data_IF_126969888905
#
_entry.id   IF_126969888905
#
_cell.length_a   1.000
_cell.length_b   1.000
_cell.length_c   1.000
_cell.angle_alpha   90.00
_cell.angle_beta   90.00
_cell.angle_gamma   90.00
#
_symmetry.space_group_name_H-M   'P 1'
#
loop_
_entity.id
_entity.type
_entity.pdbx_description
1 polymer ?
#
# COMPACT_ATOMS: atom_id res chain seq x y z
N UNK A 1 27.61 26.71 68.95
CA UNK A 1 27.24 26.86 67.83
C UNK A 1 27.92 27.14 66.23
N UNK A 2 28.95 27.63 66.16
CA UNK A 2 29.32 27.31 65.08
C UNK A 2 30.12 26.15 64.84
N UNK A 3 30.09 25.48 65.38
CA UNK A 3 30.63 23.92 64.86
C UNK A 3 29.54 23.12 63.99
N UNK A 4 28.13 23.50 64.54
CA UNK A 4 26.95 23.01 64.48
C UNK A 4 26.84 23.27 62.98
N UNK A 5 26.86 24.58 62.70
CA UNK A 5 26.58 25.41 61.40
C UNK A 5 27.58 24.90 60.13
N UNK A 6 28.79 24.49 60.52
CA UNK A 6 30.17 24.08 59.56
C UNK A 6 29.37 22.77 59.29
N UNK A 7 28.75 21.61 60.16
CA UNK A 7 29.01 20.32 60.03
C UNK A 7 27.51 19.84 59.13
N UNK A 8 26.63 21.00 59.06
CA UNK A 8 25.20 20.83 58.69
C UNK A 8 25.88 21.81 57.04
N UNK A 9 26.01 22.64 57.18
CA UNK A 9 26.74 22.98 55.97
C UNK A 9 27.87 21.68 54.90
N UNK A 10 28.19 21.03 55.56
CA UNK A 10 29.29 19.67 54.80
C UNK A 10 28.21 19.12 54.45
N UNK A 11 27.33 18.29 55.33
CA UNK A 11 26.50 17.26 55.38
C UNK A 11 25.69 18.00 53.46
N UNK A 12 24.83 19.17 53.87
CA UNK A 12 23.95 19.83 52.72
C UNK A 12 24.80 19.97 51.26
N UNK A 13 26.37 20.10 51.20
CA UNK A 13 27.07 19.85 50.14
C UNK A 13 27.43 18.19 49.68
N UNK A 14 27.06 17.75 50.38
CA UNK A 14 28.06 15.99 49.84
C UNK A 14 26.41 15.23 49.38
N UNK A 15 25.26 15.94 49.65
CA UNK A 15 23.34 15.54 49.11
C UNK A 15 23.82 16.36 47.37
N UNK A 16 24.68 16.87 46.91
CA UNK A 16 24.51 17.41 45.30
C UNK A 16 25.11 16.75 44.66
N UNK A 17 26.13 15.53 44.74
CA UNK A 17 26.57 14.68 44.05
C UNK A 17 25.17 13.48 43.19
N UNK A 18 24.30 14.30 43.19
CA UNK A 18 23.17 13.55 41.86
C UNK A 18 24.00 12.59 40.78
N UNK A 19 24.13 10.90 41.70
CA UNK A 19 24.83 10.39 40.29
C UNK A 19 23.89 10.19 39.38
N UNK A 20 24.38 10.88 38.47
CA UNK A 20 23.85 11.20 36.94
C UNK A 20 23.48 9.84 36.22
N UNK A 21 24.33 8.62 36.44
CA UNK A 21 24.58 7.22 35.91
C UNK A 21 23.00 6.88 36.68
N UNK A 22 23.12 6.89 37.87
CA UNK A 22 21.79 6.11 38.53
C UNK A 22 20.39 6.36 37.91
N UNK A 23 20.08 7.58 36.98
CA UNK A 23 19.14 7.91 36.17
C UNK A 23 19.28 6.80 34.49
N UNK A 24 20.71 6.61 34.16
CA UNK A 24 20.66 5.72 33.08
C UNK A 24 19.78 4.91 33.51
N UNK A 25 18.86 4.20 33.17
CA UNK A 25 18.40 3.33 32.81
C UNK A 25 18.41 2.91 31.23
N UNK A 26 19.70 1.93 31.84
CA UNK A 26 19.91 0.53 30.32
C UNK A 26 18.98 0.18 30.32
N UNK A 27 17.85 0.07 29.27
CA UNK A 27 17.03 -0.10 28.39
C UNK A 27 17.61 -1.72 27.94
N UNK A 28 17.15 -2.43 28.76
CA UNK A 28 18.39 -4.19 29.20
C UNK A 28 17.92 -4.87 27.58
N UNK A 29 16.21 -4.13 27.04
CA UNK A 29 15.70 -4.98 26.26
C UNK A 29 14.96 -3.99 25.00
N UNK A 30 15.90 -2.71 24.77
CA UNK A 30 15.74 -2.29 23.62
C UNK A 30 17.17 -1.72 22.97
N UNK A 31 17.90 -2.55 21.98
CA UNK A 31 18.94 -2.03 21.06
C UNK A 31 18.60 -0.14 21.33
N UNK A 32 20.08 0.15 21.50
CA UNK A 32 20.13 2.18 20.93
C UNK A 32 20.00 1.85 19.62
N UNK A 33 19.62 3.24 19.36
CA UNK A 33 19.20 3.46 18.06
C UNK A 33 20.57 3.32 17.33
N UNK A 34 21.85 4.14 17.63
CA UNK A 34 23.14 3.98 17.03
C UNK A 34 23.57 2.53 17.09
N UNK A 35 22.77 1.68 17.64
CA UNK A 35 23.55 0.22 17.48
C UNK A 35 22.36 -0.69 17.21
N UNK A 36 21.60 0.00 16.50
CA UNK A 36 20.67 -0.83 15.59
C UNK A 36 20.95 -1.30 14.07
N UNK A 37 20.03 -1.97 13.56
CA UNK A 37 20.72 -2.27 12.30
C UNK A 37 22.11 -2.17 11.22
N UNK A 38 22.72 -3.38 12.42
CA UNK A 38 24.18 -3.50 12.04
C UNK A 38 24.62 -4.28 10.80
N UNK A 39 23.29 -5.06 10.35
CA UNK A 39 23.26 -6.08 9.58
C UNK A 39 22.36 -5.98 8.37
N UNK A 40 22.40 -6.14 7.40
CA UNK A 40 21.46 -6.36 6.36
C UNK A 40 19.75 -7.23 6.54
N UNK A 41 20.15 -8.10 7.27
CA UNK A 41 18.80 -9.21 7.88
C UNK A 41 18.50 -8.48 8.47
N UNK A 42 18.79 -7.30 9.54
CA UNK A 42 18.25 -6.82 10.57
C UNK A 42 17.23 -5.79 9.92
N UNK A 43 18.06 -4.93 8.67
CA UNK A 43 17.42 -3.80 7.93
C UNK A 43 16.07 -4.39 6.96
N UNK A 44 16.38 -5.56 6.70
CA UNK A 44 15.49 -6.12 5.56
C UNK A 44 14.29 -6.86 6.41
N UNK A 45 14.26 -7.23 8.11
CA UNK A 45 13.36 -7.71 8.87
C UNK A 45 12.35 -6.46 9.12
N UNK A 46 13.11 -5.29 9.37
CA UNK A 46 12.21 -3.90 9.71
C UNK A 46 11.16 -3.43 8.64
N UNK A 47 11.66 -3.75 7.30
CA UNK A 47 10.93 -3.66 5.81
C UNK A 47 10.08 -4.62 5.75
N UNK A 48 10.13 -5.30 6.49
CA UNK A 48 8.87 -6.71 6.45
C UNK A 48 7.66 -6.22 6.98
N UNK A 49 7.51 -5.41 7.84
CA UNK A 49 5.67 -4.87 8.33
C UNK A 49 5.50 -4.08 7.31
N UNK A 50 6.06 -3.47 6.37
CA UNK A 50 5.18 -2.59 4.84
C UNK A 50 4.77 -3.64 4.31
N UNK A 51 4.85 -5.15 4.40
CA UNK A 51 4.10 -5.32 3.80
C UNK A 51 2.83 -6.53 4.59
N UNK A 52 2.52 -5.81 5.23
CA UNK A 52 1.65 -6.58 6.15
C UNK A 52 0.49 -5.42 6.54
N UNK A 53 0.48 -5.63 7.98
CA UNK A 53 -0.72 -5.17 8.81
C UNK A 53 -0.64 -3.56 8.55
N UNK A 54 0.49 -2.27 8.19
CA UNK A 54 -0.22 -1.16 7.80
C UNK A 54 -1.62 -1.80 6.65
N UNK A 55 -1.43 -2.02 6.20
CA UNK A 55 -2.50 -1.88 4.78
C UNK A 55 -4.15 -2.70 5.06
N UNK A 56 -4.05 -3.57 6.32
CA UNK A 56 -5.23 -3.99 6.51
C UNK A 56 -6.45 -3.02 6.14
N UNK A 57 -6.84 -2.22 7.21
CA UNK A 57 -7.77 -0.99 7.35
C UNK A 57 -7.84 -0.66 6.13
N UNK A 58 -6.96 -0.93 5.46
CA UNK A 58 -7.49 0.35 3.75
C UNK A 58 -7.81 -1.33 2.93
N UNK A 59 -7.36 -2.22 2.67
CA UNK A 59 -7.54 -3.41 1.63
C UNK A 59 -8.52 -4.16 2.09
N UNK A 60 -8.92 -4.41 2.98
CA UNK A 60 -9.80 -5.19 3.55
C UNK A 60 -11.12 -5.36 3.64
N UNK A 61 -11.53 -3.85 2.98
CA UNK A 61 -12.78 -4.07 2.46
C UNK A 61 -13.23 -3.01 1.67
N UNK A 62 -12.10 -1.38 2.44
CA UNK A 62 -12.26 -0.06 1.64
C UNK A 62 -12.17 0.10 0.56
N UNK A 63 -11.40 -0.65 -0.11
CA UNK A 63 -10.35 -0.84 -1.43
C UNK A 63 -11.63 -0.75 -2.26
N UNK A 64 -12.60 -1.64 -2.16
CA UNK A 64 -13.64 -2.22 -3.12
C UNK A 64 -14.63 -1.15 -2.87
N UNK A 65 -14.95 -0.87 -1.92
CA UNK A 65 -16.08 0.35 -1.29
C UNK A 65 -15.77 1.73 -1.80
N UNK A 66 -14.48 3.04 -1.89
CA UNK A 66 -13.88 3.60 -2.56
C UNK A 66 -14.00 3.26 -4.08
N UNK A 67 -13.03 2.33 -4.04
CA UNK A 67 -13.23 1.96 -6.00
C UNK A 67 -14.17 1.53 -6.84
N UNK A 68 -14.40 0.20 -6.39
CA UNK A 68 -15.31 -0.35 -7.26
C UNK A 68 -16.40 -0.06 -7.15
N UNK A 69 -16.96 -0.08 -5.71
CA UNK A 69 -18.84 0.31 -5.65
C UNK A 69 -19.05 1.80 -6.14
N UNK A 70 -17.99 2.79 -5.47
CA UNK A 70 -18.09 4.34 -6.21
C UNK A 70 -18.03 4.20 -7.71
N UNK A 71 -17.29 3.32 -8.04
CA UNK A 71 -16.89 3.19 -9.48
C UNK A 71 -17.86 2.53 -10.23
N UNK A 72 -19.21 2.30 -9.94
CA UNK A 72 -20.50 1.36 -10.02
C UNK A 72 -20.07 -0.18 -10.97
N UNK A 73 -18.79 -0.82 -10.30
CA UNK A 73 -18.43 -2.01 -10.62
C UNK A 73 -19.33 -3.20 -10.25
N UNK A 74 -19.71 -2.46 -8.54
CA UNK A 74 -20.31 -3.67 -7.88
C UNK A 74 -21.58 -2.61 -7.16
N UNK A 75 -22.50 -3.20 -6.56
CA UNK A 75 -23.78 -2.11 -5.74
C UNK A 75 -23.87 -3.29 -4.63
N UNK A 76 -23.99 -2.62 -3.29
CA UNK A 76 -24.13 -3.38 -2.35
C UNK A 76 -25.73 -2.55 -1.38
N UNK A 77 -26.72 -3.23 -1.43
CA UNK A 77 -27.73 -3.08 -0.74
C UNK A 77 -27.74 -2.40 0.73
N UNK A 78 -26.79 -3.03 1.44
CA UNK A 78 -26.80 -2.57 2.91
C UNK A 78 -26.00 -1.76 3.71
N UNK A 79 -26.44 -1.03 4.19
CA UNK A 79 -26.24 0.42 5.54
C UNK A 79 -25.64 -0.18 6.29
N UNK A 80 -25.10 -1.74 6.65
CA UNK A 80 -24.11 -2.10 8.21
C UNK A 80 -23.22 -1.67 7.90
N UNK A 81 -21.98 -2.09 8.84
CA UNK A 81 -20.91 -1.51 8.90
C UNK A 81 -19.75 -2.10 8.24
N UNK A 82 -20.20 -2.65 7.11
CA UNK A 82 -19.64 -3.54 5.94
C UNK A 82 -19.93 -2.15 4.67
N UNK A 83 -20.66 -1.47 4.64
CA UNK A 83 -20.96 -0.01 4.20
C UNK A 83 -20.41 0.48 2.35
N UNK A 84 -21.42 -0.77 1.26
CA UNK A 84 -21.27 -0.08 -0.06
C UNK A 84 -22.11 0.99 -0.06
N UNK A 85 -23.32 1.06 0.59
CA UNK A 85 -23.97 1.45 -0.25
C UNK A 85 -24.18 3.15 -0.18
N UNK A 86 -23.46 3.74 1.21
CA UNK A 86 -23.03 4.96 1.08
C UNK A 86 -22.16 5.18 -0.27
N UNK A 87 -21.24 4.91 -0.70
CA UNK A 87 -20.33 5.09 -1.64
C UNK A 87 -21.22 4.29 -3.06
N UNK A 88 -21.86 3.57 -3.21
CA UNK A 88 -22.51 3.28 -4.91
C UNK A 88 -24.13 4.66 -4.88
N UNK A 89 -24.27 5.29 -3.54
CA UNK A 89 -25.46 6.11 -3.79
C UNK A 89 -24.89 7.59 -3.48
N UNK A 90 -23.58 8.01 -3.51
CA UNK A 90 -22.99 9.05 -3.03
C UNK A 90 -23.65 9.77 -1.88
N UNK A 91 -23.56 8.92 -1.01
CA UNK A 91 -24.03 9.84 0.59
C UNK A 91 -23.50 9.28 2.10
N UNK A 92 -21.66 9.38 1.33
CA UNK A 92 -20.56 9.11 2.12
C UNK A 92 -20.43 10.76 2.66
N UNK A 93 -20.04 10.47 4.11
CA UNK A 93 -19.72 11.54 4.68
C UNK A 93 -18.75 11.69 5.58
N UNK A 94 -18.08 12.87 5.49
CA UNK A 94 -16.51 12.13 6.70
C UNK A 94 -16.69 11.28 7.73
N UNK A 95 -17.76 11.31 8.44
CA UNK A 95 -17.85 9.77 9.49
C UNK A 95 -18.52 8.63 9.02
N UNK A 96 -18.44 8.65 7.38
CA UNK A 96 -18.70 6.61 7.04
C UNK A 96 -17.96 6.32 7.54
N UNK A 97 -18.66 4.60 7.95
CA UNK A 97 -17.44 4.18 8.32
C UNK A 97 -16.64 3.55 7.30
N UNK A 98 -15.19 3.63 7.95
CA UNK A 98 -14.02 2.93 7.74
C UNK A 98 -13.58 3.49 6.64
N UNK A 99 -13.82 5.25 6.43
CA UNK A 99 -13.37 5.89 5.78
C UNK A 99 -12.06 6.54 6.62
N UNK A 100 -12.43 6.52 7.68
CA UNK A 100 -11.23 6.97 8.90
C UNK A 100 -10.09 5.53 9.15
N UNK A 101 -10.47 4.49 8.87
CA UNK A 101 -9.66 3.24 9.06
C UNK A 101 -8.37 3.24 7.47
N UNK A 102 -9.26 3.69 6.70
CA UNK A 102 -8.76 3.67 5.37
C UNK A 102 -7.54 4.95 5.57
N UNK A 103 -7.62 5.69 5.93
CA UNK A 103 -6.94 6.99 5.80
C UNK A 103 -5.84 6.56 6.59
N UNK A 104 -6.09 6.49 8.06
CA UNK A 104 -4.96 5.72 9.16
C UNK A 104 -4.32 4.83 8.59
N UNK A 105 -4.76 3.81 7.94
CA UNK A 105 -4.05 2.41 7.18
C UNK A 105 -3.08 3.30 6.62
N UNK A 106 -3.31 4.19 5.52
CA UNK A 106 -2.48 4.57 4.53
C UNK A 106 -1.05 5.30 5.16
N UNK A 107 -1.42 5.97 5.87
CA UNK A 107 -0.22 6.72 6.64
C UNK A 107 0.15 5.71 7.81
N UNK A 108 -0.34 5.29 8.18
CA UNK A 108 0.52 4.18 8.93
C UNK A 108 1.74 3.51 8.03
N UNK A 109 0.87 3.37 6.72
CA UNK A 109 2.25 2.59 5.73
C UNK A 109 3.32 4.08 5.51
N UNK A 110 2.62 4.73 5.49
CA UNK A 110 3.92 6.33 5.46
C UNK A 110 5.05 6.43 6.08
N UNK A 111 4.35 6.41 7.53
CA UNK A 111 5.24 6.99 8.70
C UNK A 111 5.93 5.40 8.96
N UNK A 112 5.82 4.47 8.40
CA UNK A 112 6.69 2.99 8.73
C UNK A 112 7.68 3.01 7.37
N UNK A 113 7.30 3.75 6.30
CA UNK A 113 8.43 3.73 5.58
C UNK A 113 9.62 4.94 5.76
N UNK A 114 8.94 5.98 6.33
CA UNK A 114 9.74 7.00 6.55
C UNK A 114 10.87 7.03 7.99
N UNK A 115 10.44 6.10 8.74
CA UNK A 115 11.32 5.50 9.30
C UNK A 115 12.35 4.60 8.81
N UNK A 116 11.90 3.68 7.74
CA UNK A 116 13.35 2.99 7.09
C UNK A 116 14.09 3.90 6.21
N UNK A 117 13.31 5.27 5.97
CA UNK A 117 13.96 6.44 5.06
C UNK A 117 15.12 6.75 5.21
N UNK A 118 14.18 8.09 6.49
CA UNK A 118 14.89 8.79 7.54
C UNK A 118 16.27 8.24 8.31
N UNK A 119 16.15 7.04 9.11
CA UNK A 119 16.56 6.42 10.54
C UNK A 119 17.21 4.83 10.43
N UNK A 120 16.15 4.07 9.34
CA UNK A 120 17.06 2.77 9.41
C UNK A 120 17.88 2.28 8.91
N UNK A 121 18.32 3.07 7.41
CA UNK A 121 18.49 2.90 6.28
C UNK A 121 20.06 3.53 6.02
N UNK A 122 19.91 4.89 6.69
CA UNK A 122 21.23 5.49 7.10
C UNK A 122 21.89 4.80 8.33
N UNK A 123 21.24 4.39 8.74
CA UNK A 123 22.00 3.73 9.73
C UNK A 123 22.95 2.47 9.22
N UNK A 124 21.77 1.37 8.50
CA UNK A 124 22.59 0.37 7.58
C UNK A 124 24.18 0.95 7.05
N UNK A 125 24.03 1.70 6.09
CA UNK A 125 25.02 3.09 5.27
C UNK A 125 26.18 2.83 6.20
N UNK A 126 26.26 2.75 7.49
CA UNK A 126 27.25 2.88 8.39
C UNK A 126 27.94 1.59 8.65
N UNK A 127 27.18 0.67 8.28
CA UNK A 127 27.29 -0.82 8.96
C UNK A 127 28.17 -1.36 8.13
N UNK A 128 27.35 -1.69 6.43
CA UNK A 128 27.45 -2.82 5.49
C UNK A 128 27.19 -1.91 3.82
N UNK A 129 27.40 -2.66 3.33
CA UNK A 129 27.18 -2.25 1.61
C UNK A 129 26.30 -1.22 1.67
N UNK A 130 26.44 -0.22 0.98
CA UNK A 130 25.42 0.89 0.50
C UNK A 130 24.07 0.12 -0.33
N UNK A 131 24.33 -0.56 -1.11
CA UNK A 131 23.63 -0.84 -2.56
C UNK A 131 22.64 -1.79 -1.37
N UNK A 132 22.93 -2.55 -0.28
CA UNK A 132 21.84 -3.25 0.20
C UNK A 132 21.28 -2.47 1.32
N UNK A 133 21.91 -1.25 1.62
CA UNK A 133 20.72 -0.52 2.38
C UNK A 133 20.38 0.35 1.70
N UNK A 134 20.02 0.81 0.35
CA UNK A 134 19.29 1.76 -0.58
C UNK A 134 18.40 1.03 -1.44
N UNK A 135 18.86 -0.81 -1.29
CA UNK A 135 17.29 -1.34 -1.78
C UNK A 135 16.12 -1.69 -0.64
N UNK A 136 16.82 -1.77 0.66
CA UNK A 136 16.00 -1.51 1.55
C UNK A 136 14.89 -0.20 1.91
N UNK A 137 15.41 1.14 1.70
CA UNK A 137 15.04 2.31 1.61
C UNK A 137 14.12 2.38 0.02
N UNK A 138 15.07 1.51 -0.96
CA UNK A 138 13.95 1.39 -1.98
C UNK A 138 12.89 0.75 -2.17
N UNK A 139 12.62 -0.43 -1.44
CA UNK A 139 11.50 -0.80 -0.76
C UNK A 139 10.49 0.04 0.11
N UNK A 140 11.01 1.16 0.96
CA UNK A 140 10.03 1.83 1.78
C UNK A 140 9.43 2.47 1.08
N UNK A 141 10.20 3.57 0.16
CA UNK A 141 9.92 4.65 -0.79
C UNK A 141 8.91 3.84 -1.76
N UNK A 142 8.85 2.88 -2.79
CA UNK A 142 7.88 2.09 -3.32
C UNK A 142 6.20 1.87 -2.62
N UNK A 143 6.66 1.58 -1.28
CA UNK A 143 5.64 1.10 -0.30
C UNK A 143 4.53 2.76 0.36
N UNK A 144 5.44 4.08 0.48
CA UNK A 144 5.25 5.10 0.44
C UNK A 144 4.56 5.02 -1.06
N UNK A 145 5.62 5.93 -2.14
CA UNK A 145 3.95 5.79 -3.15
C UNK A 145 2.93 5.10 -3.39
N UNK A 146 2.96 3.41 -3.46
CA UNK A 146 1.83 3.42 -3.20
C UNK A 146 0.55 3.40 -2.67
N UNK A 147 0.96 3.96 -1.04
CA UNK A 147 0.51 4.72 0.14
C UNK A 147 -0.39 6.12 -0.64
N UNK A 148 0.51 6.78 -1.14
CA UNK A 148 0.57 8.23 -1.45
C UNK A 148 -0.55 8.16 -2.89
N UNK A 149 -0.53 7.18 -3.57
CA UNK A 149 -1.08 6.51 -5.20
C UNK A 149 -2.47 6.84 -4.81
N UNK A 150 -2.79 5.93 -3.56
CA UNK A 150 -4.26 5.79 -3.29
C UNK A 150 -5.25 6.99 -2.45
N UNK A 151 -4.03 7.47 -1.71
CA UNK A 151 -4.58 8.96 -1.09
C UNK A 151 -4.81 10.03 -1.87
N UNK A 152 -4.20 10.29 -2.73
CA UNK A 152 -4.56 11.06 -3.57
C UNK A 152 -5.18 10.53 -5.09
N UNK A 153 -5.47 9.86 -5.44
CA UNK A 153 -6.72 9.06 -5.98
C UNK A 153 -7.84 9.32 -5.35
N UNK A 154 -8.10 9.33 -3.94
CA UNK A 154 -9.63 9.14 -3.05
C UNK A 154 -9.60 10.88 -2.67
N UNK A 155 -8.72 11.25 -1.97
CA UNK A 155 -8.68 12.45 -1.37
C UNK A 155 -8.44 13.78 -2.43
N UNK A 156 -7.39 13.65 -3.23
CA UNK A 156 -7.01 14.39 -4.20
C UNK A 156 -5.71 14.93 -3.30
N UNK A 157 -6.08 16.45 -2.63
CA UNK A 157 -5.03 16.96 -2.12
C UNK A 157 -5.02 16.71 -0.50
N UNK A 158 -3.93 16.23 0.05
CA UNK A 158 -3.45 15.30 1.00
C UNK A 158 -2.18 15.77 1.51
N UNK A 159 -1.73 15.97 3.14
CA UNK A 159 -1.07 16.22 3.58
C UNK A 159 0.34 15.59 3.28
N UNK A 160 1.52 15.89 2.79
CA UNK A 160 2.78 15.37 2.86
C UNK A 160 3.64 15.02 4.06
N UNK A 161 3.79 13.79 4.23
CA UNK A 161 4.90 13.80 5.66
C UNK A 161 6.38 13.14 4.89
N UNK A 162 7.40 13.88 5.66
CA UNK A 162 8.42 13.72 4.86
C UNK A 162 9.70 12.77 5.98
N UNK A 163 8.72 13.29 7.20
CA UNK A 163 9.79 12.67 8.27
C UNK A 163 8.32 13.17 9.73
N UNK A 164 7.79 11.97 10.30
CA UNK A 164 6.99 11.76 11.16
C UNK A 164 7.63 12.87 12.56
N UNK A 165 8.46 12.35 12.99
CA UNK A 165 9.14 12.81 13.96
C UNK A 165 9.26 14.62 14.15
N UNK A 166 9.35 15.56 12.74
CA UNK A 166 9.14 16.04 12.93
C UNK A 166 7.58 16.92 12.96
N UNK A 167 6.68 16.00 13.18
CA UNK A 167 5.60 16.48 12.98
C UNK A 167 4.60 15.64 14.07
N UNK A 168 5.31 15.65 14.94
CA UNK A 168 4.89 14.96 16.07
C UNK A 168 3.69 15.63 17.20
N UNK A 169 4.08 17.23 17.54
CA UNK A 169 3.00 18.03 17.61
C UNK A 169 2.15 18.77 16.91
N UNK A 170 1.98 18.46 15.55
CA UNK A 170 1.33 18.78 14.35
C UNK A 170 0.31 18.81 13.71
N UNK A 171 -1.16 18.70 14.65
CA UNK A 171 -2.15 18.76 14.85
C UNK A 171 -3.04 18.88 13.40
N UNK A 172 -2.60 19.63 12.82
CA UNK A 172 -2.76 20.06 11.71
C UNK A 172 -1.87 20.05 10.04
N UNK A 173 -1.82 19.22 10.02
CA UNK A 173 -1.07 19.16 8.32
C UNK A 173 -1.56 20.16 7.16
N UNK A 174 -1.61 21.25 6.83
CA UNK A 174 -1.83 21.69 5.56
C UNK A 174 -1.80 20.70 4.01
N UNK A 175 -3.07 20.03 3.55
CA UNK A 175 -2.97 19.33 2.05
C UNK A 175 -2.44 19.93 1.08
N UNK A 176 -1.31 19.24 0.58
CA UNK A 176 -0.60 19.13 -0.33
C UNK A 176 -1.39 19.27 -1.82
N UNK A 177 -0.71 20.08 -2.97
CA UNK A 177 -1.20 20.09 -4.19
C UNK A 177 -1.44 18.46 -4.66
N UNK A 178 -2.34 17.97 -5.33
CA UNK A 178 -2.56 16.72 -6.10
C UNK A 178 -1.21 16.37 -6.97
N UNK A 179 -1.20 17.48 -7.61
CA UNK A 179 0.18 17.49 -8.54
C UNK A 179 1.25 17.39 -7.64
N UNK A 180 1.80 17.52 -6.53
CA UNK A 180 2.55 18.04 -5.85
C UNK A 180 2.54 16.34 -5.20
N UNK A 181 1.92 15.80 -4.85
CA UNK A 181 1.64 14.51 -3.92
C UNK A 181 2.52 13.49 -5.03
N UNK A 182 1.70 13.82 -6.34
CA UNK A 182 1.81 12.72 -7.66
C UNK A 182 3.52 12.76 -7.54
N UNK A 183 4.14 14.16 -8.02
CA UNK A 183 5.15 14.06 -8.27
C UNK A 183 6.52 13.51 -7.43
N UNK A 184 5.88 13.65 -5.77
CA UNK A 184 6.70 12.55 -4.71
C UNK A 184 6.60 11.90 -5.05
N UNK A 185 5.45 10.99 -4.94
CA UNK A 185 6.11 9.48 -5.42
C UNK A 185 6.45 9.14 -6.91
N UNK A 186 6.25 10.32 -7.57
CA UNK A 186 7.24 9.75 -9.00
C UNK A 186 8.62 9.51 -8.38
N UNK A 187 9.44 10.64 -7.49
CA UNK A 187 10.74 10.49 -6.99
C UNK A 187 11.06 9.36 -6.38
N UNK A 188 10.13 9.03 -5.38
CA UNK A 188 10.25 8.00 -4.79
C UNK A 188 10.13 6.50 -5.55
N UNK A 189 9.63 6.25 -6.66
CA UNK A 189 9.75 5.42 -7.84
C UNK A 189 10.75 5.19 -8.37
N UNK A 190 11.39 6.20 -8.92
CA UNK A 190 12.67 6.48 -9.16
C UNK A 190 13.73 5.82 -8.93
N UNK A 191 13.88 6.21 -7.46
CA UNK A 191 14.85 6.26 -6.48
C UNK A 191 14.45 4.24 -6.68
N UNK A 192 13.17 3.71 -6.19
CA UNK A 192 12.89 2.41 -5.88
C UNK A 192 13.44 1.43 -6.96
N UNK A 193 13.12 2.15 -8.36
CA UNK A 193 13.54 1.15 -9.58
C UNK A 193 15.39 1.71 -9.94
N UNK A 194 16.18 2.56 -9.51
CA UNK A 194 17.15 2.61 -9.82
C UNK A 194 17.91 1.34 -8.91
N UNK A 195 17.37 1.29 -7.11
CA UNK A 195 18.03 0.71 -6.53
C UNK A 195 17.46 -0.84 -5.60
N UNK A 196 16.37 -0.80 -6.16
CA UNK A 196 15.50 -2.39 -6.15
C UNK A 196 16.17 -3.66 -6.92
N UNK A 197 16.29 -4.81 -6.63
CA UNK A 197 16.70 -6.06 -7.52
C UNK A 197 15.74 -6.31 -8.34
N UNK A 198 16.35 -6.80 -9.60
CA UNK A 198 15.80 -7.34 -11.03
C UNK A 198 14.77 -8.53 -10.36
N UNK A 199 15.32 -9.75 -9.02
CA UNK A 199 14.53 -10.34 -8.76
C UNK A 199 14.58 -10.50 -7.22
N UNK A 200 13.87 -11.01 -6.85
CA UNK A 200 13.80 -11.16 -4.70
C UNK A 200 12.60 -12.06 -4.82
N UNK A 201 12.68 -12.52 -3.18
CA UNK A 201 11.47 -13.66 -2.91
C UNK A 201 10.33 -13.35 -3.41
N UNK A 202 9.39 -14.08 -3.45
CA UNK A 202 8.00 -13.59 -3.27
C UNK A 202 7.06 -12.90 -3.01
N UNK A 203 6.49 -11.63 -2.40
CA UNK A 203 5.99 -10.73 -2.02
C UNK A 203 7.03 -10.16 -2.16
N UNK A 204 7.88 -9.64 -2.27
CA UNK A 204 9.06 -8.53 -2.00
C UNK A 204 8.74 -7.46 -3.71
N UNK A 205 9.25 -6.38 -3.27
CA UNK A 205 8.88 -5.48 -4.27
C UNK A 205 10.45 -5.52 -4.91
N UNK A 206 10.06 -5.74 -6.60
CA UNK A 206 11.23 -5.43 -7.13
C UNK A 206 11.33 -4.08 -8.37
N UNK A 207 12.46 -3.86 -8.63
CA UNK A 207 12.73 -3.08 -9.93
C UNK A 207 11.39 -2.80 -11.00
N UNK A 208 11.44 -4.14 -11.41
CA UNK A 208 9.94 -4.23 -12.32
C UNK A 208 8.58 -4.15 -11.52
N UNK A 209 8.44 -4.27 -9.77
CA UNK A 209 6.92 -3.30 -9.66
C UNK A 209 7.47 -1.92 -9.30
N UNK A 210 8.45 -1.31 -9.42
CA UNK A 210 8.41 -0.02 -8.82
C UNK A 210 8.14 0.44 -10.45
N UNK A 211 8.82 0.16 -11.56
CA UNK A 211 8.44 0.68 -12.88
C UNK A 211 7.17 0.32 -13.38
N UNK A 212 6.32 -0.46 -12.91
CA UNK A 212 5.35 -0.44 -13.28
C UNK A 212 4.03 0.18 -12.41
N UNK A 213 4.13 0.54 -11.34
CA UNK A 213 3.62 1.37 -10.76
C UNK A 213 3.87 3.14 -11.11
N UNK A 214 5.70 3.39 -11.42
CA UNK A 214 6.20 4.61 -11.59
C UNK A 214 5.07 4.77 -13.34
N UNK A 215 4.86 3.77 -14.51
CA UNK A 215 4.50 4.22 -15.48
C UNK A 215 3.00 4.99 -15.52
N UNK A 216 2.48 3.77 -14.27
CA UNK A 216 0.73 4.76 -14.03
C UNK A 216 0.92 6.15 -13.22
N UNK A 217 1.96 6.22 -12.41
CA UNK A 217 2.09 7.30 -11.92
C UNK A 217 2.25 8.44 -13.26
N UNK A 218 3.19 8.56 -13.67
CA UNK A 218 2.99 9.19 -15.26
C UNK A 218 1.90 9.65 -15.75
N UNK A 219 1.28 8.44 -15.97
CA UNK A 219 0.26 8.17 -17.06
C UNK A 219 -1.13 9.43 -16.15
N UNK A 220 -0.84 8.80 -14.83
CA UNK A 220 -1.75 9.91 -13.84
C UNK A 220 -1.44 11.37 -13.97
N UNK A 221 -0.30 12.16 -13.75
CA UNK A 221 0.35 13.12 -14.25
C UNK A 221 -0.39 13.94 -15.69
N UNK A 222 0.00 13.00 -16.71
CA UNK A 222 -0.08 13.06 -17.88
C UNK A 222 -1.60 13.27 -17.97
N UNK A 223 -2.15 12.76 -17.74
CA UNK A 223 -3.95 13.23 -17.46
C UNK A 223 -4.27 13.96 -16.82
N UNK A 224 -3.87 14.85 -15.51
CA UNK A 224 -3.92 15.38 -15.12
C UNK A 224 -3.50 17.34 -15.50
N UNK A 225 -2.25 17.17 -16.68
CA UNK A 225 -1.78 17.99 -16.73
C UNK A 225 -2.64 18.37 -18.53
N UNK A 226 -3.15 17.07 -19.22
CA UNK A 226 -4.01 17.68 -20.17
C UNK A 226 -5.57 18.04 -19.90
N UNK A 227 -5.77 18.28 -18.50
CA UNK A 227 -6.51 18.77 -18.02
C UNK A 227 -6.78 20.01 -17.84
N UNK A 228 -5.03 20.89 -17.91
CA UNK A 228 -4.93 21.98 -17.87
C UNK A 228 -5.02 22.28 -16.00
N UNK A 229 -4.57 21.33 -15.38
CA UNK A 229 -4.60 21.51 -14.37
C UNK A 229 -2.92 21.68 -13.42
N UNK A 230 -2.13 21.07 -13.92
CA UNK A 230 -0.64 21.52 -13.45
C UNK A 230 -0.34 23.32 -13.43
N UNK A 231 0.42 23.32 -12.46
CA UNK A 231 0.96 24.63 -12.43
C UNK A 231 2.05 25.11 -13.49
N UNK A 232 2.53 25.98 -13.39
CA UNK A 232 3.41 26.62 -14.50
C UNK A 232 5.28 25.75 -13.94
N UNK A 233 4.91 25.44 -12.15
CA UNK A 233 6.39 25.02 -11.82
C UNK A 233 6.38 23.86 -12.09
N UNK A 234 5.25 23.13 -12.04
CA UNK A 234 5.37 21.62 -12.61
C UNK A 234 5.64 21.57 -14.38
N UNK A 235 5.22 22.53 -15.07
CA UNK A 235 5.77 22.89 -16.48
C UNK A 235 7.41 22.89 -16.65
N UNK A 236 7.93 23.99 -16.24
CA UNK A 236 9.28 24.12 -15.94
C UNK A 236 10.34 23.24 -15.47
N UNK A 237 9.02 22.21 -14.42
CA UNK A 237 10.56 21.29 -14.25
C UNK A 237 10.89 20.03 -14.87
N UNK A 238 9.74 19.84 -16.04
CA UNK A 238 9.90 18.66 -17.17
C UNK A 238 10.19 19.60 -18.07
N UNK A 239 10.69 20.90 -18.50
CA UNK A 239 10.92 21.75 -19.70
C UNK A 239 9.32 21.92 -20.90
N UNK A 240 8.35 21.93 -20.05
CA UNK A 240 7.33 21.85 -21.17
C UNK A 240 7.17 23.34 -21.56
N UNK A 241 6.77 22.91 -22.65
CA UNK A 241 6.22 24.51 -22.97
C UNK A 241 4.47 24.97 -22.62
N UNK A 242 3.60 24.29 -22.54
CA UNK A 242 2.51 24.13 -22.40
C UNK A 242 2.16 22.51 -21.55
N UNK A 243 0.52 22.46 -21.24
CA UNK A 243 0.08 21.21 -20.82
C UNK A 243 0.06 20.08 -21.54
N UNK A 244 -0.08 20.38 -23.20
CA UNK A 244 -0.08 19.16 -23.78
C UNK A 244 1.13 18.70 -23.77
N UNK A 245 2.14 19.39 -23.95
CA UNK A 245 3.74 19.17 -24.50
C UNK A 245 4.13 18.20 -22.92
N UNK A 246 3.85 18.97 -21.83
CA UNK A 246 4.05 18.12 -20.76
C UNK A 246 3.09 16.92 -20.43
N UNK A 247 2.16 16.56 -21.06
CA UNK A 247 1.05 15.38 -20.91
C UNK A 247 1.89 14.49 -22.14
N UNK A 248 2.66 15.03 -23.45
CA UNK A 248 3.41 14.08 -24.12
C UNK A 248 4.63 13.67 -23.47
N UNK A 249 5.07 14.22 -22.89
CA UNK A 249 6.51 14.02 -22.26
C UNK A 249 6.34 12.91 -21.47
N UNK A 250 5.63 13.17 -20.31
CA UNK A 250 5.23 12.01 -19.48
C UNK A 250 4.41 10.82 -19.86
N UNK A 251 3.58 10.87 -21.39
CA UNK A 251 3.25 9.48 -21.96
C UNK A 251 4.59 8.91 -22.40
N UNK A 252 5.79 9.35 -22.36
CA UNK A 252 7.00 9.16 -22.72
C UNK A 252 7.64 8.60 -21.95
N UNK A 253 7.74 8.91 -20.60
CA UNK A 253 8.20 8.52 -19.59
C UNK A 253 7.34 7.09 -19.37
N UNK A 254 6.21 7.11 -19.35
CA UNK A 254 5.57 6.12 -18.90
C UNK A 254 5.76 5.03 -19.58
N UNK A 255 5.94 5.37 -21.50
CA UNK A 255 6.40 4.07 -22.13
C UNK A 255 7.22 3.06 -21.96
N UNK A 256 8.49 4.41 -21.76
CA UNK A 256 9.80 3.82 -21.50
C UNK A 256 10.00 2.79 -20.57
N UNK A 257 9.31 3.47 -18.73
CA UNK A 257 8.94 2.68 -17.84
C UNK A 257 8.04 1.12 -17.83
N UNK A 258 6.94 1.41 -18.38
CA UNK A 258 6.43 0.04 -19.14
C UNK A 258 7.03 -0.71 -20.05
N UNK A 259 8.16 -0.29 -20.66
CA UNK A 259 8.61 -0.97 -22.24
C UNK A 259 9.84 -1.56 -21.22
N UNK A 260 10.16 -1.51 -20.19
CA UNK A 260 11.51 -1.97 -19.48
C UNK A 260 10.67 -3.51 -18.96
N UNK A 261 9.20 -3.28 -18.28
CA UNK A 261 9.00 -4.41 -17.65
C UNK A 261 8.61 -5.52 -18.69
N UNK A 262 8.25 -4.78 -20.22
CA UNK A 262 7.65 -5.97 -20.97
C UNK A 262 8.80 -6.57 -21.97
N UNK A 263 10.36 -5.82 -22.09
CA UNK A 263 11.11 -6.52 -22.48
C UNK A 263 11.96 -7.41 -21.17
N UNK A 264 11.02 -7.65 -20.45
CA UNK A 264 11.90 -8.40 -18.92
C UNK A 264 12.32 -9.72 -19.07
N UNK A 265 12.87 -10.12 -20.71
CA UNK A 265 13.57 -11.43 -20.19
C UNK A 265 11.94 -12.74 -20.70
N UNK A 266 11.22 -12.24 -20.39
CA UNK A 266 10.01 -13.38 -20.37
C UNK A 266 9.66 -13.70 -18.89
N UNK A 267 10.17 -12.98 -18.07
CA UNK A 267 9.59 -12.66 -16.77
C UNK A 267 8.32 -12.39 -16.29
N UNK A 268 7.96 -11.24 -16.98
CA UNK A 268 6.32 -10.63 -17.09
C UNK A 268 5.88 -11.00 -18.64
N UNK A 269 4.56 -11.29 -18.34
CA UNK A 269 3.76 -11.11 -19.94
C UNK A 269 2.07 -11.47 -19.21
N UNK A 270 1.27 -11.67 -19.99
CA UNK A 270 0.01 -12.12 -19.95
C UNK A 270 -0.23 -13.56 -19.51
N UNK A 271 -1.37 -14.02 -18.80
CA UNK A 271 -1.63 -15.37 -19.08
C UNK A 271 -2.39 -15.72 -20.33
N UNK A 272 -2.63 -17.08 -20.67
CA UNK A 272 -3.31 -17.26 -21.71
C UNK A 272 -4.67 -17.39 -21.88
N UNK A 273 -4.99 -17.88 -20.08
CA UNK A 273 -6.45 -17.44 -19.76
C UNK A 273 -6.38 -16.34 -18.94
N UNK A 274 -7.88 -15.70 -18.71
CA UNK A 274 -7.41 -14.65 -17.51
C UNK A 274 -8.05 -15.25 -16.41
N UNK A 275 -8.74 -16.25 -16.46
CA UNK A 275 -9.28 -16.85 -15.28
C UNK A 275 -8.15 -17.51 -14.98
N UNK A 276 -7.53 -18.29 -14.97
CA UNK A 276 -6.38 -18.87 -14.22
C UNK A 276 -5.55 -17.67 -13.33
N UNK A 277 -5.29 -16.41 -13.79
CA UNK A 277 -4.92 -15.03 -12.65
C UNK A 277 -5.65 -15.49 -11.49
N UNK A 278 -6.43 -15.66 -10.99
CA UNK A 278 -6.97 -16.03 -9.88
C UNK A 278 -7.09 -17.15 -9.60
N UNK A 279 -6.65 -18.05 -10.02
CA UNK A 279 -6.23 -19.54 -9.11
C UNK A 279 -5.04 -19.71 -8.15
N UNK A 280 -5.49 -20.08 -7.09
CA UNK A 280 -4.62 -20.17 -5.76
C UNK A 280 -3.24 -20.68 -6.24
N UNK A 281 -3.41 -21.68 -7.50
CA UNK A 281 -1.56 -22.60 -7.94
C UNK A 281 -1.49 -21.22 -8.47
N UNK A 282 -1.54 -20.32 -9.12
CA UNK A 282 -1.25 -19.36 -10.11
C UNK A 282 -0.91 -18.22 -9.15
N UNK A 283 -0.74 -17.80 -7.74
CA UNK A 283 -0.13 -16.78 -7.48
C UNK A 283 1.28 -16.30 -7.64
N UNK A 284 1.59 -15.37 -7.59
CA UNK A 284 2.94 -14.84 -8.25
C UNK A 284 3.00 -15.40 -9.65
N UNK A 285 2.12 -15.64 -9.98
CA UNK A 285 2.08 -15.59 -11.82
C UNK A 285 2.82 -14.51 -12.27
N UNK A 286 2.89 -14.94 -13.53
CA UNK A 286 3.63 -13.41 -14.87
C UNK A 286 3.21 -12.55 -14.93
N UNK A 287 1.77 -12.20 -15.19
CA UNK A 287 0.90 -11.25 -14.40
C UNK A 287 1.25 -10.42 -13.27
N UNK A 288 1.56 -10.59 -12.50
CA UNK A 288 1.95 -10.36 -10.91
C UNK A 288 3.24 -9.47 -10.76
N UNK A 289 3.16 -7.98 -11.11
CA UNK A 289 4.39 -7.12 -10.68
C UNK A 289 4.56 -6.92 -9.20
N UNK A 290 3.21 -6.83 -8.54
CA UNK A 290 3.43 -7.15 -6.74
C UNK A 290 2.17 -7.34 -6.33
N UNK A 291 1.93 -8.11 -5.60
CA UNK A 291 0.97 -8.69 -4.35
C UNK A 291 1.40 -8.66 -2.94
N UNK A 292 0.58 -8.03 -1.88
CA UNK A 292 0.38 -8.53 -0.54
C UNK A 292 -0.08 -9.96 -0.16
N UNK A 293 0.61 -10.42 0.44
CA UNK A 293 0.65 -12.03 0.28
C UNK A 293 0.17 -12.55 1.93
N UNK A 294 -1.21 -12.29 1.77
CA UNK A 294 -1.71 -12.56 3.10
C UNK A 294 -1.74 -14.19 3.71
N UNK A 295 -2.04 -14.51 4.55
CA UNK A 295 -1.53 -15.39 5.36
C UNK A 295 -3.02 -16.19 5.91
N UNK A 296 -3.58 -18.05 5.16
CA UNK A 296 -4.48 -17.76 5.67
C UNK A 296 -4.60 -18.47 7.80
N UNK A 297 -6.03 -17.86 8.55
CA UNK A 297 -5.48 -18.01 9.69
C UNK A 297 -5.22 -17.34 10.83
N UNK A 298 -4.79 -15.99 9.93
CA UNK A 298 -3.95 -15.03 11.00
C UNK A 298 -5.11 -13.84 10.62
N UNK A 299 -5.48 -13.98 10.28
CA UNK A 299 -6.75 -12.68 10.59
C UNK A 299 -6.98 -11.81 11.49
N UNK A 300 -6.30 -12.21 12.79
CA UNK A 300 -6.65 -11.30 13.89
C UNK A 300 -5.61 -10.39 13.71
N UNK A 301 -4.25 -10.67 13.61
CA UNK A 301 -3.05 -9.72 12.98
C UNK A 301 -3.15 -9.00 11.82
N UNK A 302 -4.05 -9.12 10.85
CA UNK A 302 -4.52 -8.11 9.91
C UNK A 302 -3.36 -8.34 8.85
N UNK A 303 -3.17 -9.86 8.84
CA UNK A 303 -2.49 -10.67 7.79
C UNK A 303 -3.25 -11.47 6.63
N UNK A 304 -4.52 -11.79 7.54
CA UNK A 304 -5.57 -12.43 6.40
C UNK A 304 -6.28 -11.76 5.18
N UNK A 305 -6.52 -12.43 4.29
CA UNK A 305 -7.38 -12.03 3.19
C UNK A 305 -8.95 -12.12 3.71
N UNK A 306 -9.19 -10.91 4.21
CA UNK A 306 -10.88 -10.87 4.27
C UNK A 306 -12.00 -10.42 3.20
N UNK A 307 -11.48 -10.34 1.83
CA UNK A 307 -11.49 -9.91 0.79
C UNK A 307 -12.66 -10.54 0.30
N UNK A 308 -12.91 -12.21 0.23
CA UNK A 308 -13.06 -13.41 0.02
C UNK A 308 -14.53 -13.13 0.70
N UNK A 309 -14.94 -13.22 2.26
CA UNK A 309 -15.80 -12.95 3.17
C UNK A 309 -16.71 -11.40 3.34
N UNK A 310 -16.27 -10.54 2.88
CA UNK A 310 -16.77 -9.18 2.28
C UNK A 310 -17.43 -9.24 0.68
N UNK A 311 -17.02 -10.02 -0.27
CA UNK A 311 -17.74 -10.13 -1.21
C UNK A 311 -18.41 -11.23 -1.94
N UNK A 312 -18.27 -12.52 -0.72
CA UNK A 312 -19.12 -13.19 -1.49
C UNK A 312 -20.57 -13.65 -0.06
N UNK A 313 -21.30 -13.83 -0.63
CA UNK A 313 -22.69 -13.89 0.03
C UNK A 313 -22.82 -15.61 0.87
N UNK A 314 -22.09 -16.48 0.09
CA UNK A 314 -22.51 -18.02 0.83
C UNK A 314 -21.04 -18.68 1.41
N UNK A 315 -21.33 -18.80 2.28
CA UNK A 315 -19.62 -19.64 3.28
C UNK A 315 -19.22 -20.45 2.22
N UNK A 316 -20.24 -21.88 1.66
CA UNK A 316 -20.07 -22.89 0.93
C UNK A 316 -18.49 -22.06 -0.05
N UNK A 317 -19.06 -21.16 -0.49
CA UNK A 317 -18.37 -20.85 -1.81
C UNK A 317 -16.74 -20.61 -1.46
N UNK A 318 -16.80 -20.31 -0.02
CA UNK A 318 -15.60 -19.71 1.20
C UNK A 318 -14.97 -21.18 1.69
N UNK A 319 -15.45 -22.19 1.14
CA UNK A 319 -15.26 -23.64 2.33
C UNK A 319 -15.21 -23.57 3.48
N UNK A 320 -16.42 -22.79 3.61
CA UNK A 320 -16.52 -22.87 5.44
C UNK A 320 -16.27 -21.49 5.80
N UNK A 321 -15.69 -20.86 5.83
CA UNK A 321 -15.39 -19.75 5.93
C UNK A 321 -16.32 -18.39 6.02
N UNK A 322 -17.17 -17.51 7.00
CA UNK A 322 -17.91 -16.93 7.15
C UNK A 322 -17.88 -15.79 5.90
N UNK A 323 -19.22 -16.03 5.73
CA UNK A 323 -19.77 -15.07 4.09
C UNK A 323 -20.28 -13.32 5.00
N UNK A 324 -20.14 -12.61 4.73
CA UNK A 324 -20.60 -11.09 5.03
C UNK A 324 -21.40 -10.56 4.36
N UNK A 325 -22.08 -10.91 2.94
CA UNK A 325 -22.50 -10.19 2.33
C UNK A 325 -23.30 -9.75 1.67
N UNK A 326 -23.19 -8.94 0.84
CA UNK A 326 -24.42 -8.72 0.16
C UNK A 326 -23.47 -7.81 -1.08
N UNK A 327 -22.65 -8.22 -2.05
CA UNK A 327 -22.49 -7.69 -2.96
C UNK A 327 -22.37 -8.07 -3.87
N UNK A 328 -23.01 -7.13 -5.35
CA UNK A 328 -23.39 -7.85 -6.60
C UNK A 328 -22.80 -7.06 -7.59
N UNK A 329 -22.84 -7.81 -8.67
CA UNK A 329 -22.43 -7.08 -10.08
C UNK A 329 -23.37 -5.99 -10.60
N UNK A 330 -22.88 -4.17 -10.39
CA UNK A 330 -23.75 -3.86 -11.31
C UNK A 330 -24.05 -4.03 -12.45
N UNK A 331 -25.15 -3.56 -12.81
CA UNK A 331 -26.26 -3.95 -14.40
C UNK A 331 -25.34 -3.52 -15.52
N UNK A 332 -24.86 -1.95 -15.47
CA UNK A 332 -24.02 -1.34 -15.91
C UNK A 332 -22.40 -2.63 -16.20
N UNK A 333 -21.54 -2.85 -15.39
CA UNK A 333 -20.56 -3.66 -15.57
C UNK A 333 -20.40 -5.29 -15.77
N UNK A 334 -21.59 -5.70 -15.51
CA UNK A 334 -22.45 -7.07 -16.03
C UNK A 334 -22.26 -6.88 -17.57
N UNK A 335 -22.81 -5.86 -18.19
CA UNK A 335 -23.71 -5.57 -19.69
C UNK A 335 -21.67 -5.53 -20.36
N UNK A 336 -21.33 -4.52 -19.42
CA UNK A 336 -19.47 -4.32 -20.23
C UNK A 336 -19.31 -5.46 -20.53
N UNK A 337 -18.83 -6.42 -19.35
CA UNK A 337 -18.45 -7.84 -19.57
C UNK A 337 -19.10 -9.18 -20.14
N UNK A 338 -20.08 -8.42 -20.74
CA UNK A 338 -20.73 -9.56 -21.62
C UNK A 338 -20.54 -8.93 -22.87
N UNK A 339 -20.52 -7.77 -23.12
CA UNK A 339 -20.10 -7.23 -24.57
C UNK A 339 -18.84 -7.24 -24.78
N UNK A 340 -17.89 -7.06 -23.83
CA UNK A 340 -16.68 -7.27 -23.82
C UNK A 340 -15.96 -8.32 -24.45
N UNK A 341 -16.54 -9.74 -24.89
CA UNK A 341 -16.53 -10.63 -25.81
C UNK A 341 -15.60 -11.55 -25.25
N UNK A 342 -15.36 -12.31 -23.70
CA UNK A 342 -14.28 -13.01 -23.29
C UNK A 342 -15.36 -13.95 -22.05
N UNK A 343 -15.64 -14.87 -22.36
CA UNK A 343 -15.88 -16.03 -21.45
C UNK A 343 -15.35 -16.02 -20.29
N UNK A 344 -14.22 -16.07 -20.52
CA UNK A 344 -12.97 -16.32 -19.49
C UNK A 344 -13.15 -15.45 -18.33
N UNK A 345 -13.16 -13.99 -19.03
CA UNK A 345 -13.35 -12.51 -18.19
C UNK A 345 -14.29 -12.75 -17.36
N UNK A 346 -16.03 -13.38 -18.14
CA UNK A 346 -16.99 -13.03 -17.65
C UNK A 346 -16.92 -14.26 -16.10
N UNK A 347 -16.23 -15.22 -16.47
CA UNK A 347 -16.46 -16.32 -15.59
C UNK A 347 -16.09 -15.41 -14.52
N UNK A 348 -14.32 -15.21 -14.36
CA UNK A 348 -13.47 -14.71 -13.43
C UNK A 348 -14.04 -13.78 -12.62
N UNK A 349 -14.82 -12.86 -13.31
CA UNK A 349 -15.62 -11.73 -12.27
C UNK A 349 -16.94 -11.83 -12.24
N UNK A 350 -17.68 -13.13 -11.94
CA UNK A 350 -19.10 -13.35 -12.44
C UNK A 350 -19.58 -14.91 -11.70
N UNK A 351 -20.26 -15.48 -10.76
CA UNK A 351 -20.57 -16.33 -10.85
C UNK A 351 -21.74 -16.47 -12.11
N UNK A 352 -21.82 -17.24 -13.21
CA UNK A 352 -22.55 -17.47 -14.49
C UNK A 352 -23.56 -18.52 -13.96
N UNK A 353 -24.81 -18.53 -14.33
CA UNK A 353 -25.98 -19.22 -13.85
C UNK A 353 -25.20 -20.51 -14.43
N UNK A 354 -25.75 -21.58 -14.73
CA UNK A 354 -25.80 -23.01 -15.23
C UNK A 354 -24.30 -23.58 -15.35
N UNK A 355 -22.90 -22.99 -14.84
CA UNK A 355 -21.54 -23.20 -14.85
C UNK A 355 -21.13 -23.92 -13.89
N UNK A 356 -20.17 -24.30 -14.00
CA UNK A 356 -19.49 -25.22 -13.04
C UNK A 356 -17.93 -24.50 -12.49
N UNK A 357 -17.59 -24.57 -11.45
CA UNK A 357 -16.42 -24.32 -10.40
C UNK A 357 -15.58 -25.03 -10.02
N UNK A 358 -14.67 -25.60 -10.76
CA UNK A 358 -14.06 -26.76 -9.69
C UNK A 358 -12.85 -26.33 -9.31
N UNK A 359 -12.98 -25.05 -9.08
CA UNK A 359 -11.91 -24.21 -8.27
C UNK A 359 -12.61 -23.85 -6.55
N UNK A 360 -13.76 -23.61 -7.09
CA UNK A 360 -14.66 -23.22 -5.53
C UNK A 360 -15.32 -24.35 -5.07
N UNK A 361 -15.29 -24.04 -3.68
CA UNK A 361 -16.40 -25.61 -3.02
C UNK A 361 -15.49 -27.01 -3.31
N UNK A 362 -14.40 -27.12 -3.32
CA UNK A 362 -13.65 -28.22 -3.17
C UNK A 362 -13.38 -28.88 -1.71
N UNK A 363 -14.02 -28.85 -0.75
CA UNK A 363 -14.50 -29.19 0.25
C UNK A 363 -16.15 -30.18 0.14
N UNK A 364 -16.82 -30.42 -0.92
CA UNK A 364 -18.00 -30.67 -1.34
C UNK A 364 -17.54 -32.63 -1.95
N UNK A 365 -18.10 -33.10 -1.66
CA UNK A 365 -17.77 -34.68 -2.15
C UNK A 365 -17.91 -34.41 -3.86
N UNK A 366 -18.27 -33.24 -4.48
CA UNK A 366 -18.46 -33.17 -6.14
C UNK A 366 -16.70 -32.41 -6.39
N UNK A 367 -16.26 -32.21 -5.40
CA UNK A 367 -15.12 -31.07 -5.67
C UNK A 367 -14.90 -30.55 -6.74
N UNK A 368 -16.59 -29.45 -6.49
CA UNK A 368 -16.84 -28.36 -6.96
C UNK A 368 -17.60 -27.70 -7.01
N UNK A 369 -18.46 -26.63 -7.75
CA UNK A 369 -19.28 -26.00 -7.33
C UNK A 369 -20.34 -25.62 -8.51
N UNK A 370 -21.59 -25.60 -8.85
CA UNK A 370 -22.39 -25.64 -9.63
C UNK A 370 -23.04 -24.38 -9.30
N UNK A 371 -23.14 -23.20 -10.43
CA UNK A 371 -24.30 -22.03 -10.32
C UNK A 371 -25.21 -22.35 -10.40
N UNK A 372 -26.50 -22.26 -9.52
CA UNK A 372 -27.60 -22.90 -9.66
C UNK A 372 -28.24 -21.86 -10.75
N UNK A 373 -29.32 -21.68 -10.99
CA UNK A 373 -30.90 -20.64 -12.31
C UNK A 373 -30.96 -19.85 -11.37
#
# INVERSE_FOLDING_TARGET
NIILSVVCGMVAMASLTSCSDFLQVNATNQKEMDHSFTTYDELRLATAYLYMKPWFGFHSTRLFAMGDARGNNIYGDNNNEQGYAPYCLFTDKPNTPGLTDAWNSLYIVITQADYVINDYAPQGRLHFDEKLANSCEGEARFMRAAAYYYLASYWHDVPLMENPLEHTNAFNLAPTRFEDVIRYGIRDLEYAAEYLPLTDTDGRVTRYSALGLLARYYVTLAAYARGGHCTQATLESYGASDSNDLAEILYGLAKDAAGEVITSQNKYGLMEDYEEIFRVQNNNCKEVLFALQPLQGVDSYGMGNTNGSGLCSYKELLNGLSAYNSSYISYDCLRMLINSGGRSRLRANVLCPGEFYDYIGTHTAEGGWSAGY
#
